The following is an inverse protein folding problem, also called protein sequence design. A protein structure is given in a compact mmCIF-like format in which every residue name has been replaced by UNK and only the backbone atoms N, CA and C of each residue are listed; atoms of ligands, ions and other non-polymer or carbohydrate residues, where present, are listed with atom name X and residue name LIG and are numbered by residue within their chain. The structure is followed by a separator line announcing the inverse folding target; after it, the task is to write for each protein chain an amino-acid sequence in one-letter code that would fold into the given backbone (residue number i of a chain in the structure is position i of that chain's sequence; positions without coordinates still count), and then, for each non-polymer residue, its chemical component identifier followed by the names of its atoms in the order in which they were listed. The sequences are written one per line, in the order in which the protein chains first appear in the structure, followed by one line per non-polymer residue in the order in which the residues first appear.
data_IF_761743352562
#
_entry.id   IF_761743352562
#
_cell.length_a   1.000
_cell.length_b   1.000
_cell.length_c   1.000
_cell.angle_alpha   90.00
_cell.angle_beta   90.00
_cell.angle_gamma   90.00
#
_symmetry.space_group_name_H-M   'P 1'
#
loop_
_entity.id
_entity.type
_entity.pdbx_description
1 polymer ?
#
# COMPACT_ATOMS: atom_id res chain seq x y z
N UNK A 1 -2.40 -6.86 -12.96
CA UNK A 1 -3.85 -6.02 -13.39
C UNK A 1 -3.71 -5.34 -11.93
N UNK A 2 -4.57 -4.40 -11.69
CA UNK A 2 -4.78 -3.56 -10.69
C UNK A 2 -6.16 -4.34 -10.37
N UNK A 3 -6.47 -4.74 -9.72
CA UNK A 3 -7.84 -5.10 -8.26
C UNK A 3 -7.73 -4.81 -6.81
N UNK A 4 -6.72 -4.08 -6.65
CA UNK A 4 -6.62 -3.94 -4.91
C UNK A 4 -6.57 -2.24 -4.85
N UNK A 5 -7.48 -1.24 -5.21
CA UNK A 5 -7.76 0.18 -5.12
C UNK A 5 -8.33 0.87 -3.99
N UNK A 6 -7.78 1.42 -3.52
CA UNK A 6 -8.44 2.62 -2.39
C UNK A 6 -8.07 4.00 -1.93
N UNK A 7 -8.42 5.09 -1.84
CA UNK A 7 -8.80 6.17 -1.91
C UNK A 7 -8.76 6.76 -0.58
N UNK A 8 -7.63 7.15 -0.09
CA UNK A 8 -7.96 8.07 0.89
C UNK A 8 -8.51 9.36 1.42
N UNK A 9 -8.86 10.05 2.52
CA UNK A 9 -9.64 11.11 3.03
C UNK A 9 -8.86 12.77 2.10
N UNK A 10 -7.62 11.94 2.48
CA UNK A 10 -6.94 13.64 1.96
C UNK A 10 -5.93 13.31 0.43
N UNK A 11 -6.70 12.37 -0.61
CA UNK A 11 -6.25 12.30 -2.08
C UNK A 11 -5.42 11.37 -2.60
N UNK A 12 -4.82 9.95 -1.29
CA UNK A 12 -3.95 9.46 -1.68
C UNK A 12 -4.21 7.98 -2.32
N UNK A 13 -4.49 7.96 -3.74
CA UNK A 13 -4.93 6.79 -4.30
C UNK A 13 -4.13 5.79 -4.36
N UNK A 14 -4.43 4.33 -3.54
CA UNK A 14 -3.54 3.39 -3.25
C UNK A 14 -3.84 2.40 -4.47
N UNK A 15 -3.06 2.00 -5.84
CA UNK A 15 -3.07 1.11 -6.54
C UNK A 15 -2.23 -0.10 -6.65
N UNK A 16 -2.40 -1.33 -5.88
CA UNK A 16 -1.90 -2.51 -6.08
C UNK A 16 -2.45 -3.32 -6.72
N UNK A 17 -1.19 -4.05 -6.63
CA UNK A 17 -1.51 -5.03 -8.14
C UNK A 17 -0.77 -6.51 -7.35
N UNK A 18 -0.50 -7.30 -9.15
CA UNK A 18 -0.28 -9.03 -8.34
C UNK A 18 0.47 -9.03 -10.05
N UNK A 19 1.72 -10.25 -9.83
CA UNK A 19 2.59 -10.28 -10.86
C UNK A 19 3.09 -8.66 -11.40
N UNK A 20 3.36 -7.91 -10.72
CA UNK A 20 3.76 -6.64 -11.48
C UNK A 20 5.20 -6.61 -12.12
N UNK A 21 5.58 -5.77 -13.06
CA UNK A 21 7.15 -5.47 -13.64
C UNK A 21 7.81 -4.78 -12.70
N UNK A 22 8.60 -5.42 -11.95
CA UNK A 22 9.16 -4.59 -11.07
C UNK A 22 10.25 -3.71 -11.34
N UNK A 23 10.44 -2.61 -11.27
CA UNK A 23 11.51 -1.59 -11.35
C UNK A 23 12.84 -2.56 -10.99
N UNK A 24 13.74 -2.84 -11.61
CA UNK A 24 14.94 -3.67 -10.55
C UNK A 24 16.30 -2.96 -11.15
N UNK A 25 16.62 -2.47 -9.95
CA UNK A 25 17.55 -1.51 -10.28
C UNK A 25 18.94 -2.15 -9.56
N UNK A 26 19.64 -2.89 -10.68
CA UNK A 26 20.83 -3.87 -9.72
C UNK A 26 22.07 -3.21 -8.73
N UNK A 27 21.91 -4.27 -7.63
CA UNK A 27 22.38 -3.97 -6.58
C UNK A 27 22.01 -3.34 -5.57
N UNK A 28 20.81 -2.62 -5.52
CA UNK A 28 19.69 -1.33 -5.14
C UNK A 28 18.68 -2.10 -4.21
N UNK A 29 17.43 -2.16 -5.83
CA UNK A 29 16.01 -2.19 -5.05
C UNK A 29 15.23 -2.81 -5.85
N UNK A 30 13.97 -3.88 -5.53
CA UNK A 30 13.20 -4.32 -6.56
C UNK A 30 11.80 -3.30 -6.03
N UNK A 31 11.11 -2.68 -6.63
CA UNK A 31 9.44 -1.98 -6.29
C UNK A 31 8.82 -2.03 -7.41
N UNK A 32 7.12 -1.99 -7.06
CA UNK A 32 6.72 -1.83 -8.31
C UNK A 32 5.68 -2.43 -7.99
N UNK A 33 4.74 -3.46 -7.01
CA UNK A 33 3.73 -3.74 -6.84
C UNK A 33 2.49 -2.66 -6.17
N UNK A 34 3.06 -1.60 -5.38
CA UNK A 34 2.22 -1.01 -4.64
C UNK A 34 2.83 0.65 -5.77
N UNK A 35 2.00 1.55 -5.93
CA UNK A 35 1.80 2.63 -6.39
C UNK A 35 0.81 3.46 -5.70
N UNK A 36 1.57 4.62 -5.14
CA UNK A 36 0.17 5.60 -4.20
C UNK A 36 0.60 6.86 -4.96
N UNK A 37 -0.61 7.57 -5.50
CA UNK A 37 -0.64 8.49 -6.62
C UNK A 37 -1.76 9.56 -5.82
N UNK A 38 -0.79 10.54 -5.59
CA UNK A 38 -2.21 11.82 -4.97
C UNK A 38 -2.78 12.51 -6.01
N UNK A 39 -4.09 12.37 -5.92
CA UNK A 39 -5.09 12.89 -6.38
C UNK A 39 -5.75 14.84 -6.43
N UNK A 40 -5.38 15.08 -5.41
CA UNK A 40 -5.57 16.58 -5.24
C UNK A 40 -3.87 17.17 -6.03
N UNK A 41 -2.58 16.92 -5.65
CA UNK A 41 -1.61 17.54 -5.92
C UNK A 41 -0.77 16.33 -6.87
N UNK A 42 -1.59 16.35 -8.07
CA UNK A 42 -0.37 15.06 -9.32
C UNK A 42 1.02 14.76 -8.78
N UNK A 43 1.11 13.56 -8.24
CA UNK A 43 2.24 12.72 -8.08
C UNK A 43 2.53 11.34 -7.73
N UNK A 44 3.40 10.67 -8.04
CA UNK A 44 3.58 9.33 -7.55
C UNK A 44 4.58 9.00 -6.77
N UNK A 45 4.35 7.69 -5.77
CA UNK A 45 5.47 7.61 -5.07
C UNK A 45 4.98 6.14 -5.49
N UNK A 46 6.42 5.31 -5.65
CA UNK A 46 6.51 3.57 -5.42
C UNK A 46 7.69 3.21 -4.46
N UNK A 47 6.39 2.69 -3.49
CA UNK A 47 7.00 2.38 -1.74
C UNK A 47 8.61 1.13 -2.17
N UNK A 48 9.46 0.93 -1.35
CA UNK A 48 10.73 0.58 -1.69
C UNK A 48 10.05 -1.57 -1.18
N UNK A 49 9.22 -1.39 -0.47
CA UNK A 49 8.43 -2.95 -0.04
C UNK A 49 7.83 -3.05 -1.69
N UNK A 50 8.09 -4.44 -1.47
CA UNK A 50 8.00 -5.51 -2.87
C UNK A 50 7.17 -6.98 -2.71
N UNK A 51 6.46 -7.51 -3.66
CA UNK A 51 5.85 -8.63 -3.33
C UNK A 51 4.19 -8.02 -3.68
N UNK A 52 3.37 -9.62 -4.24
CA UNK A 52 1.97 -8.92 -4.45
C UNK A 52 1.32 -8.25 -3.79
N UNK A 53 0.54 -7.11 -3.50
CA UNK A 53 -0.51 -6.49 -3.34
C UNK A 53 -1.77 -7.27 -3.13
N UNK A 54 -2.30 -7.88 -2.23
CA UNK A 54 -3.39 -8.66 -2.13
C UNK A 54 -4.67 -7.86 -1.18
N UNK A 55 -4.75 -6.92 -0.48
CA UNK A 55 -5.74 -5.85 0.03
C UNK A 55 -5.22 -4.66 -0.17
N UNK A 56 -5.94 -3.60 0.03
CA UNK A 56 -5.68 -2.32 0.59
C UNK A 56 -7.09 -1.83 0.97
N UNK A 57 -7.15 -0.87 1.99
CA UNK A 57 -8.27 -0.45 3.10
C UNK A 57 -7.85 0.82 3.52
N UNK A 58 -8.59 1.60 3.29
CA UNK A 58 -8.32 3.29 3.71
C UNK A 58 -9.36 3.17 4.90
N UNK A 59 -8.84 4.03 5.65
CA UNK A 59 -10.23 3.92 7.03
C UNK A 59 -10.08 5.67 6.98
N UNK A 60 -11.52 5.52 6.90
CA UNK A 60 -12.42 7.17 7.31
C UNK A 60 -11.79 7.64 8.12
N UNK A 61 -11.66 9.21 8.16
CA UNK A 61 -10.91 10.23 9.18
C UNK A 61 -9.49 9.72 9.63
N UNK A 62 -8.90 9.45 8.96
CA UNK A 62 -7.68 8.86 9.56
C UNK A 62 -6.66 9.01 8.62
N UNK A 63 -5.06 9.63 8.68
CA UNK A 63 -4.43 9.40 7.60
C UNK A 63 -3.38 8.14 7.28
N UNK A 64 -4.50 6.93 7.31
CA UNK A 64 -3.53 5.65 7.47
C UNK A 64 -4.37 4.94 6.73
N UNK A 65 -3.60 3.92 5.31
CA UNK A 65 -4.04 2.92 4.35
C UNK A 65 -3.31 2.01 4.92
N UNK A 66 -4.42 1.14 5.06
CA UNK A 66 -3.91 -0.70 5.54
C UNK A 66 -3.30 -1.35 4.15
N UNK A 67 -2.26 -1.67 4.07
CA UNK A 67 -1.53 -2.24 2.68
C UNK A 67 -1.43 -4.09 3.22
N UNK A 68 -2.05 -5.03 2.41
CA UNK A 68 -1.22 -6.46 2.33
C UNK A 68 -0.18 -6.43 1.42
N UNK A 69 0.87 -6.45 1.62
CA UNK A 69 1.70 -6.63 0.55
C UNK A 69 3.21 -7.62 1.01
N UNK A 70 3.36 -8.56 0.03
CA UNK A 70 3.72 -9.81 0.06
C UNK A 70 3.76 -11.11 1.77
N UNK A 71 2.29 -10.88 1.51
CA UNK A 71 2.00 -12.05 2.95
C UNK A 71 1.93 -10.45 4.21
N UNK A 72 2.65 -9.37 4.17
CA UNK A 72 2.73 -9.02 4.84
C UNK A 72 1.71 -7.65 5.89
N UNK A 73 1.71 -7.16 6.78
CA UNK A 73 0.29 -6.32 7.10
C UNK A 73 1.39 -4.67 6.81
N UNK A 74 1.03 -4.03 5.85
CA UNK A 74 2.05 -2.70 6.04
C UNK A 74 0.95 -1.41 6.15
N UNK A 75 1.17 -0.94 7.53
CA UNK A 75 0.51 0.20 7.59
C UNK A 75 1.53 2.00 7.25
N UNK A 76 0.69 2.47 6.34
CA UNK A 76 0.99 3.13 5.41
C UNK A 76 0.65 4.50 6.10
N UNK A 77 1.41 5.80 6.61
CA UNK A 77 0.84 7.31 6.85
C UNK A 77 0.81 7.56 5.48
N UNK A 78 -0.69 8.31 4.93
CA UNK A 78 -0.99 8.76 4.14
C UNK A 78 -0.63 10.85 3.90
N UNK A 79 0.07 11.17 4.78
CA UNK A 79 0.62 12.12 5.03
C UNK A 79 1.93 11.95 4.33
N UNK A 80 2.35 11.01 4.36
CA UNK A 80 3.87 11.05 4.38
C UNK A 80 3.82 9.92 3.01
N UNK A 81 3.24 9.07 2.41
CA UNK A 81 3.74 7.75 1.84
C UNK A 81 4.40 6.75 2.38
N UNK A 82 4.04 7.01 3.45
CA UNK A 82 5.84 5.83 4.35
C UNK A 82 4.87 4.87 5.23
N UNK A 83 6.06 4.44 5.28
CA UNK A 83 5.13 3.49 6.79
C UNK A 83 4.92 4.09 7.92
N UNK A 84 4.07 3.79 8.67
CA UNK A 84 3.73 4.83 10.06
C UNK A 84 4.67 4.30 10.97
N UNK A 85 4.87 5.04 12.27
CA UNK A 85 5.77 3.98 13.22
C UNK A 85 5.04 3.11 13.99
N UNK A 86 4.05 3.10 13.35
CA UNK A 86 3.44 1.46 14.34
C UNK A 86 2.78 0.91 13.30
N UNK A 87 3.53 -0.32 13.25
CA UNK A 87 3.21 -1.84 12.45
C UNK A 87 2.95 -2.68 13.66
N UNK A 88 2.36 -3.98 12.87
CA UNK A 88 1.31 -4.65 13.27
C UNK A 88 2.00 -6.28 12.76
N UNK A 89 2.93 -6.89 13.35
CA UNK A 89 3.22 -8.28 12.96
C UNK A 89 2.59 -9.32 12.67
N UNK A 90 1.98 -10.15 12.12
CA UNK A 90 1.35 -10.90 11.78
C UNK A 90 1.47 -12.55 11.95
N UNK A 91 1.72 -13.56 12.44
CA UNK A 91 2.59 -14.34 12.44
C UNK A 91 1.84 -15.76 11.63
N UNK A 92 2.26 -15.94 10.45
CA UNK A 92 1.16 -16.53 8.95
C UNK A 92 1.16 -15.51 7.98
N UNK A 93 0.51 -15.75 6.76
CA UNK A 93 0.42 -14.59 5.32
C UNK A 93 -1.21 -14.15 5.71
N UNK A 94 -0.90 -12.47 5.68
CA UNK A 94 -1.77 -12.48 5.46
C UNK A 94 -2.60 -12.39 3.73
N UNK A 95 -3.88 -11.96 3.74
CA UNK A 95 -4.63 -12.43 2.22
C UNK A 95 -5.43 -11.28 2.17
N UNK A 96 -5.73 -10.65 2.67
CA UNK A 96 -6.86 -9.26 2.57
C UNK A 96 -6.52 -8.62 4.07
N UNK A 97 -7.36 -7.20 3.79
CA UNK A 97 -7.27 -6.29 4.63
C UNK A 97 -8.81 -5.53 4.60
N UNK A 98 -9.64 -5.77 5.60
CA UNK A 98 -11.04 -5.10 5.85
C UNK A 98 -11.55 -4.30 6.75
N UNK A 99 -11.91 -3.65 6.12
CA UNK A 99 -12.37 -2.69 7.72
C UNK A 99 -14.31 -3.37 7.77
N UNK A 100 -14.35 -3.64 9.25
CA UNK A 100 -15.63 -4.00 9.88
C UNK A 100 -15.81 -2.68 10.68
N UNK A 101 -17.49 -2.52 10.43
CA UNK A 101 -17.94 -1.54 11.09
C UNK A 101 -19.20 -1.33 10.84
N UNK A 102 -19.82 -0.88 12.27
CA UNK A 102 -21.22 -1.09 12.79
C UNK A 102 -22.86 -0.48 11.58
#
# INVERSE_FOLDING_TARGET
FHNRIDLSDNGQLFVGTRNCTSINNPGTEVRGCLSIFNTINPGVVIPPDNGDVTGVQAIKGRNVMYVVENGELRIYDTATDKLGPTQIDISGQAIDVKLVDF
#
